data_IF_770916144096
#
_entry.id   IF_770916144096
#
_cell.length_a   1.000
_cell.length_b   1.000
_cell.length_c   1.000
_cell.angle_alpha   90.00
_cell.angle_beta   90.00
_cell.angle_gamma   90.00
#
_symmetry.space_group_name_H-M   'P 1'
#
loop_
_entity.id
_entity.type
_entity.pdbx_description
1 polymer ?
#
# COMPACT_ATOMS: atom_id res chain seq x y z
N UNK A 1 -10.89 -6.07 -14.86
CA UNK A 1 -11.16 -5.05 -14.59
C UNK A 1 -12.30 -4.30 -15.12
N UNK A 2 -12.56 -3.11 -14.89
CA UNK A 2 -13.75 -2.41 -15.56
C UNK A 2 -13.00 -1.19 -16.37
N UNK A 3 -12.19 -0.89 -16.77
CA UNK A 3 -11.43 -0.03 -17.22
C UNK A 3 -10.92 -0.99 -18.60
N UNK A 4 -10.97 -0.82 -20.05
CA UNK A 4 -10.27 -1.44 -20.65
C UNK A 4 -8.89 -0.93 -20.75
N UNK A 5 -8.60 -0.03 -20.81
CA UNK A 5 -7.34 0.91 -20.58
C UNK A 5 -6.28 0.49 -19.52
N UNK A 6 -6.88 0.28 -18.47
CA UNK A 6 -6.38 -0.14 -17.53
C UNK A 6 -5.92 -1.91 -17.74
N UNK A 7 -6.48 -2.35 -18.52
CA UNK A 7 -6.61 -4.04 -17.88
C UNK A 7 -5.09 -4.61 -18.58
N UNK A 8 -4.63 -3.77 -20.19
CA UNK A 8 -3.37 -4.21 -20.50
C UNK A 8 -2.20 -4.12 -19.98
N UNK A 9 -1.69 -2.70 -19.49
CA UNK A 9 -0.95 -2.57 -18.51
C UNK A 9 -0.78 -3.11 -17.35
N UNK A 10 -1.44 -3.90 -16.70
CA UNK A 10 -1.73 -4.48 -15.77
C UNK A 10 -1.55 -6.04 -15.82
N UNK A 11 -1.90 -6.45 -16.88
CA UNK A 11 -1.97 -8.02 -17.80
C UNK A 11 -0.52 -7.94 -18.08
N UNK A 12 0.66 -7.05 -18.11
CA UNK A 12 1.92 -6.59 -18.91
C UNK A 12 2.61 -6.61 -17.34
N UNK A 13 2.54 -5.52 -16.85
CA UNK A 13 2.77 -6.17 -15.80
C UNK A 13 2.91 -7.22 -14.78
N UNK A 14 1.62 -8.21 -14.91
CA UNK A 14 2.21 -9.64 -14.21
C UNK A 14 3.08 -10.56 -14.58
N UNK A 15 3.28 -10.36 -15.73
CA UNK A 15 4.55 -10.92 -17.19
C UNK A 15 5.87 -10.72 -16.50
N UNK A 16 5.91 -9.03 -16.55
CA UNK A 16 6.94 -8.27 -17.25
C UNK A 16 8.30 -8.25 -15.97
N UNK A 17 7.87 -8.78 -14.47
CA UNK A 17 8.42 -8.61 -13.60
C UNK A 17 9.63 -9.74 -13.76
N UNK A 18 8.82 -11.20 -14.62
CA UNK A 18 9.81 -12.38 -14.85
C UNK A 18 11.12 -12.34 -15.45
N UNK A 19 11.28 -10.91 -16.27
CA UNK A 19 12.53 -10.44 -17.17
C UNK A 19 13.87 -10.64 -16.29
N UNK A 20 14.62 -11.10 -16.89
CA UNK A 20 16.19 -11.30 -15.62
C UNK A 20 16.81 -9.60 -15.72
N UNK A 21 16.25 -8.83 -16.47
CA UNK A 21 16.98 -7.07 -16.27
C UNK A 21 15.99 -6.14 -15.40
N UNK A 22 14.72 -6.80 -15.63
CA UNK A 22 13.33 -6.53 -14.63
C UNK A 22 13.89 -5.25 -13.53
N UNK A 23 14.98 -6.06 -12.68
CA UNK A 23 15.39 -5.04 -11.68
C UNK A 23 16.11 -3.64 -11.93
N UNK A 24 17.26 -4.11 -12.96
CA UNK A 24 18.34 -3.11 -13.30
C UNK A 24 17.30 -1.84 -14.35
N UNK A 25 15.95 -2.13 -15.08
CA UNK A 25 15.32 -1.45 -15.43
C UNK A 25 14.32 -0.53 -14.37
N UNK A 26 13.55 -1.28 -13.62
CA UNK A 26 13.18 -0.39 -12.40
C UNK A 26 14.32 0.46 -11.51
N UNK A 27 15.41 0.09 -11.39
CA UNK A 27 16.58 1.13 -10.55
C UNK A 27 16.50 2.23 -11.94
N UNK A 28 16.64 1.87 -12.66
CA UNK A 28 16.82 3.12 -13.58
C UNK A 28 15.56 3.86 -14.13
N UNK A 29 14.64 3.41 -14.03
CA UNK A 29 13.44 4.19 -13.86
C UNK A 29 13.15 5.43 -12.68
N UNK A 30 13.19 4.06 -11.73
CA UNK A 30 13.36 5.17 -10.78
C UNK A 30 14.71 6.22 -10.10
N UNK A 31 15.72 6.44 -11.11
CA UNK A 31 16.71 7.02 -10.98
C UNK A 31 16.41 8.71 -10.60
N UNK A 32 15.25 9.41 -11.18
CA UNK A 32 14.74 10.66 -10.98
C UNK A 32 13.97 10.58 -9.72
N UNK A 33 13.37 9.83 -9.31
CA UNK A 33 12.04 9.62 -8.18
C UNK A 33 12.80 9.71 -7.10
N UNK A 34 11.81 10.12 -5.92
CA UNK A 34 12.27 10.79 -4.72
C UNK A 34 10.86 10.00 -4.03
N UNK A 35 9.94 9.61 -4.30
CA UNK A 35 8.46 9.24 -3.81
C UNK A 35 8.18 7.85 -4.67
N UNK A 36 8.16 6.28 -4.62
CA UNK A 36 7.31 5.42 -5.10
C UNK A 36 6.79 4.41 -4.13
N UNK A 37 5.10 4.20 -4.72
CA UNK A 37 4.16 3.99 -4.47
C UNK A 37 4.56 2.36 -4.97
N UNK A 38 4.67 1.23 -4.08
CA UNK A 38 4.45 -0.18 -4.57
C UNK A 38 3.10 -0.64 -4.71
N UNK A 39 2.30 -0.96 -6.50
CA UNK A 39 0.96 -1.35 -6.47
C UNK A 39 -0.56 -0.10 -6.00
N UNK A 40 -0.91 -0.26 -7.30
CA UNK A 40 -1.75 1.05 -7.30
C UNK A 40 -3.28 0.08 -6.73
N UNK A 41 -3.26 -1.31 -7.28
CA UNK A 41 -4.27 -2.35 -6.91
C UNK A 41 -3.61 -3.51 -6.96
N UNK A 42 -3.82 -4.72 -6.34
CA UNK A 42 -3.09 -5.92 -6.22
C UNK A 42 -2.36 -5.72 -4.98
N UNK A 43 -1.48 -6.92 -4.69
CA UNK A 43 -0.27 -7.35 -3.71
C UNK A 43 0.41 -8.01 -4.41
N UNK A 44 1.86 -8.40 -3.34
CA UNK A 44 2.83 -8.74 -3.90
C UNK A 44 2.21 -10.45 -3.69
N UNK A 45 2.01 -10.83 -4.68
CA UNK A 45 1.12 -12.46 -4.72
C UNK A 45 2.73 -13.41 -5.12
N UNK A 46 3.85 -13.27 -5.40
CA UNK A 46 4.97 -14.44 -5.38
C UNK A 46 6.33 -13.85 -4.74
N UNK A 47 6.84 -14.45 -4.25
CA UNK A 47 8.17 -14.53 -3.41
C UNK A 47 9.11 -13.98 -4.30
N UNK A 48 9.26 -14.77 -5.52
CA UNK A 48 10.51 -14.38 -6.08
C UNK A 48 9.81 -12.88 -6.71
N UNK A 49 8.63 -11.98 -7.06
CA UNK A 49 8.51 -10.91 -7.30
C UNK A 49 9.14 -10.13 -5.96
N UNK A 50 8.46 -10.64 -4.55
CA UNK A 50 8.94 -10.04 -3.30
C UNK A 50 10.28 -9.77 -3.79
N UNK A 51 11.42 -10.52 -3.77
CA UNK A 51 12.79 -10.42 -3.36
C UNK A 51 13.57 -9.53 -4.22
N UNK A 52 12.33 -9.66 -5.68
CA UNK A 52 13.33 -9.01 -6.81
C UNK A 52 12.56 -7.34 -6.27
N UNK A 53 11.36 -7.04 -6.04
CA UNK A 53 11.10 -5.45 -5.12
C UNK A 53 11.58 -4.73 -4.45
N UNK A 54 12.56 -6.31 -3.36
CA UNK A 54 13.74 -6.14 -2.20
C UNK A 54 15.02 -5.58 -2.72
N UNK A 55 15.03 -6.14 -4.03
CA UNK A 55 16.54 -6.02 -4.13
C UNK A 55 16.16 -4.17 -5.09
N UNK A 56 15.27 -4.00 -5.49
CA UNK A 56 14.95 -2.55 -6.44
C UNK A 56 15.17 -1.86 -5.38
N UNK A 57 14.21 -1.67 -3.87
CA UNK A 57 14.35 -1.03 -2.75
C UNK A 57 15.66 -0.73 -1.99
N UNK A 58 16.93 -1.64 -2.03
CA UNK A 58 18.15 -1.60 -1.88
C UNK A 58 19.02 -0.99 -2.94
N UNK A 59 18.60 -1.09 -4.14
CA UNK A 59 19.27 -0.51 -5.26
C UNK A 59 19.20 0.95 -5.17
N UNK A 60 17.85 1.30 -4.65
CA UNK A 60 17.46 2.94 -4.91
C UNK A 60 17.36 4.03 -3.68
N UNK A 61 18.28 3.74 -2.86
CA UNK A 61 18.24 4.23 -1.44
C UNK A 61 18.00 5.63 -1.61
N UNK A 62 17.81 6.28 -2.02
CA UNK A 62 17.79 7.50 -2.36
C UNK A 62 16.16 8.00 -2.38
N UNK A 63 15.27 6.56 -3.18
CA UNK A 63 13.66 6.48 -3.39
C UNK A 63 13.30 6.29 -1.45
N UNK A 64 12.50 7.10 -1.42
CA UNK A 64 11.06 6.74 -0.59
C UNK A 64 10.11 5.56 -1.37
N UNK A 65 10.30 4.62 -0.28
CA UNK A 65 9.32 3.30 -0.65
C UNK A 65 7.59 3.33 0.11
N UNK A 66 6.74 3.30 -0.61
CA UNK A 66 5.60 2.91 0.29
C UNK A 66 5.38 1.57 -0.42
N UNK A 67 5.21 0.31 0.35
CA UNK A 67 4.70 -1.30 0.13
C UNK A 67 3.24 -0.64 1.31
N UNK A 68 2.19 -0.95 0.54
CA UNK A 68 1.33 -1.41 1.38
C UNK A 68 0.11 -2.83 0.78
N UNK A 69 0.78 -3.89 1.92
CA UNK A 69 0.17 -4.77 1.80
C UNK A 69 -0.57 -5.62 2.91
N UNK A 70 -1.02 -6.94 2.26
CA UNK A 70 -2.00 -7.62 3.14
C UNK A 70 -1.25 -9.27 3.36
N UNK A 71 0.07 -9.28 2.49
CA UNK A 71 0.38 -10.74 2.54
C UNK A 71 1.90 -11.22 4.03
N UNK A 72 1.47 -9.78 4.79
CA UNK A 72 1.72 -10.38 6.26
C UNK A 72 1.00 -11.90 6.88
N UNK A 73 -0.13 -11.71 6.16
CA UNK A 73 -0.97 -13.25 6.82
C UNK A 73 -0.48 -14.40 6.14
N UNK A 74 0.23 -14.64 5.40
CA UNK A 74 0.76 -15.34 4.94
C UNK A 74 2.40 -15.68 5.35
N UNK A 75 2.87 -16.59 6.24
CA UNK A 75 3.90 -16.72 6.68
C UNK A 75 5.19 -16.91 5.62
N UNK A 76 4.95 -17.25 4.60
CA UNK A 76 5.83 -17.06 3.80
C UNK A 76 6.62 -16.37 3.78
N UNK A 77 5.87 -14.69 3.48
CA UNK A 77 6.28 -13.18 3.33
C UNK A 77 7.10 -12.77 4.19
N UNK A 78 6.77 -13.18 5.73
CA UNK A 78 7.22 -12.81 6.89
C UNK A 78 8.96 -12.55 7.02
N UNK A 79 9.70 -13.12 6.34
CA UNK A 79 11.03 -12.76 6.22
C UNK A 79 11.80 -11.38 4.93
N UNK A 80 11.14 -11.77 4.03
CA UNK A 80 10.97 -10.86 2.68
C UNK A 80 10.29 -9.07 3.21
N UNK A 81 9.46 -9.52 4.43
CA UNK A 81 9.10 -8.09 4.12
C UNK A 81 9.52 -7.65 5.70
N UNK A 82 9.84 -8.18 6.53
CA UNK A 82 11.02 -7.82 7.95
C UNK A 82 12.31 -7.64 7.11
N UNK A 83 12.84 -8.07 5.68
CA UNK A 83 14.25 -7.31 5.40
C UNK A 83 13.71 -5.85 4.20
N UNK A 84 12.76 -5.73 3.87
CA UNK A 84 11.86 -4.82 3.48
C UNK A 84 11.70 -3.82 4.60
N UNK A 85 10.79 -3.91 5.48
CA UNK A 85 10.90 -3.10 6.56
C UNK A 85 11.93 -2.43 7.68
N UNK A 86 13.07 -3.38 7.53
CA UNK A 86 14.46 -2.52 8.29
C UNK A 86 15.33 -2.02 7.38
N UNK A 87 14.60 -1.71 5.84
CA UNK A 87 15.27 -0.44 5.52
C UNK A 87 14.77 0.82 5.84
N UNK A 88 15.80 1.98 5.99
CA UNK A 88 15.80 3.73 6.33
C UNK A 88 14.50 3.88 5.31
N UNK A 89 14.66 3.60 3.90
CA UNK A 89 13.72 4.09 2.67
C UNK A 89 12.42 3.32 3.01
N UNK A 90 12.81 2.84 3.49
CA UNK A 90 11.30 1.57 2.85
C UNK A 90 10.06 1.94 3.98
N UNK A 91 8.48 2.05 3.78
CA UNK A 91 7.60 1.39 4.70
C UNK A 91 6.68 0.36 4.25
N UNK A 92 7.06 -0.42 4.83
CA UNK A 92 6.01 -1.74 4.41
C UNK A 92 4.65 -1.45 5.21
N UNK A 93 3.96 -0.68 4.97
CA UNK A 93 2.18 -0.48 5.78
C UNK A 93 1.50 -2.03 5.76
N UNK A 94 1.00 -2.71 6.88
CA UNK A 94 0.12 -3.35 6.67
C UNK A 94 -1.17 -3.23 6.56
N UNK A 95 -2.10 -3.48 5.62
CA UNK A 95 -3.10 -2.87 5.74
C UNK A 95 -3.96 -4.39 6.35
N UNK A 96 -5.16 -3.52 7.16
CA UNK A 96 -6.00 -3.92 7.51
C UNK A 96 -7.40 -4.70 6.81
N UNK A 97 -8.17 -5.89 6.99
CA UNK A 97 -9.39 -5.71 5.98
C UNK A 97 -10.39 -5.29 6.52
N UNK A 98 -10.54 -4.40 7.40
CA UNK A 98 -11.19 -3.87 8.40
C UNK A 98 -12.08 -3.09 7.64
N UNK A 99 -13.26 -2.47 7.37
CA UNK A 99 -13.71 -1.48 6.75
C UNK A 99 -14.55 -0.31 7.65
N UNK A 100 -14.33 -0.63 9.08
CA UNK A 100 -14.74 -0.18 10.47
C UNK A 100 -13.84 0.52 11.47
N UNK A 101 -12.43 0.21 11.26
CA UNK A 101 -11.29 1.04 11.78
C UNK A 101 -10.53 0.40 12.67
N UNK A 102 -10.82 -1.49 12.74
CA UNK A 102 -10.18 -2.25 13.41
C UNK A 102 -8.99 -2.18 12.79
N UNK A 103 -7.54 -1.83 13.53
CA UNK A 103 -6.10 -1.70 13.41
C UNK A 103 -5.23 -3.28 13.45
N UNK A 104 -4.09 -3.52 12.98
CA UNK A 104 -3.11 -4.41 13.13
C UNK A 104 -2.57 -3.79 13.97
N UNK A 105 -1.98 -4.30 15.22
CA UNK A 105 -0.90 -4.55 15.98
C UNK A 105 0.57 -4.51 15.45
N UNK A 106 0.85 -3.25 14.75
CA UNK A 106 2.47 -3.24 13.96
C UNK A 106 2.88 -1.80 13.88
N UNK A 107 3.88 -1.52 13.99
CA UNK A 107 4.84 0.24 14.06
C UNK A 107 3.84 0.56 12.71
N UNK A 108 3.59 -0.30 11.51
CA UNK A 108 3.30 0.95 10.48
C UNK A 108 2.12 -0.38 9.72
N UNK A 109 0.69 0.52 10.12
CA UNK A 109 -0.65 -0.26 9.49
C UNK A 109 -1.35 1.18 8.74
N UNK A 110 -2.49 0.61 8.00
CA UNK A 110 -3.43 1.13 7.51
C UNK A 110 -5.01 0.77 7.96
N UNK A 111 -5.95 1.18 8.07
CA UNK A 111 -7.01 0.60 8.19
C UNK A 111 -8.37 1.45 7.23
N UNK A 112 -9.37 1.56 6.90
CA UNK A 112 -10.88 1.55 6.56
C UNK A 112 -11.57 2.68 7.43
N UNK A 113 -12.03 3.35 7.62
CA UNK A 113 -12.62 4.17 8.68
C UNK A 113 -14.20 4.25 7.83
N UNK A 114 -15.06 4.99 8.01
CA UNK A 114 -16.46 4.54 7.82
C UNK A 114 -16.63 6.45 7.52
N UNK A 115 -16.05 7.01 8.48
CA UNK A 115 -16.56 8.33 8.15
C UNK A 115 -15.15 9.11 8.98
N UNK A 116 -14.55 10.21 8.23
CA UNK A 116 -13.49 11.03 9.08
C UNK A 116 -13.92 10.80 10.85
N UNK A 117 -15.17 10.80 10.80
CA UNK A 117 -15.34 11.56 12.66
C UNK A 117 -15.32 9.62 13.40
N UNK A 118 -14.95 8.81 12.76
CA UNK A 118 -14.62 7.28 13.04
C UNK A 118 -13.08 7.41 13.45
N UNK A 119 -12.42 8.31 13.29
CA UNK A 119 -10.80 8.00 13.22
C UNK A 119 -10.38 8.44 14.78
N UNK A 120 -9.83 7.43 15.34
CA UNK A 120 -9.16 7.69 16.24
C UNK A 120 -8.37 8.81 16.68
N UNK A 121 -8.02 9.10 17.65
CA UNK A 121 -6.48 9.97 17.48
C UNK A 121 -5.12 9.51 17.18
N UNK A 122 -5.12 8.38 17.09
CA UNK A 122 -3.70 7.78 16.83
C UNK A 122 -3.70 7.77 15.19
N UNK A 123 -4.61 7.83 14.90
CA UNK A 123 -4.83 8.08 13.29
C UNK A 123 -4.86 8.97 12.71
N UNK A 124 -3.53 9.09 11.80
CA UNK A 124 -3.77 9.87 10.38
C UNK A 124 -4.37 9.83 9.62
N UNK A 125 -5.43 10.94 9.41
CA UNK A 125 -6.26 9.97 8.35
C UNK A 125 -5.90 11.09 6.74
N UNK A 126 -6.35 9.88 5.63
CA UNK A 126 -5.87 10.31 4.86
C UNK A 126 -7.04 11.14 4.00
N UNK A 127 -6.82 12.43 3.51
CA UNK A 127 -7.42 13.40 2.93
C UNK A 127 -7.68 13.64 1.63
N UNK A 128 -6.93 12.35 0.66
CA UNK A 128 -6.79 12.76 -0.37
C UNK A 128 -8.36 12.60 -1.45
N UNK A 129 -8.71 12.10 -1.10
CA UNK A 129 -10.87 12.37 -1.78
C UNK A 129 -11.29 13.73 -1.51
N UNK A 130 -10.40 14.66 -1.08
CA UNK A 130 -11.00 16.07 -0.68
C UNK A 130 -9.73 17.00 -2.03
N UNK A 131 -9.38 16.01 -2.67
CA UNK A 131 -7.87 16.88 -3.44
C UNK A 131 -8.02 15.70 -4.78
N UNK A 132 -9.36 15.20 -5.04
CA UNK A 132 -9.73 14.65 -6.58
C UNK A 132 -8.53 13.20 -6.42
N UNK A 133 -8.52 12.71 -5.10
CA UNK A 133 -7.69 11.12 -5.46
C UNK A 133 -6.24 11.24 -5.33
N UNK A 134 -5.46 12.54 -5.20
CA UNK A 134 -4.45 13.20 -5.34
C UNK A 134 -3.85 13.49 -4.37
N UNK A 135 -2.75 12.97 -3.96
CA UNK A 135 -1.77 12.70 -2.81
C UNK A 135 -0.68 14.63 -2.75
N UNK A 136 -0.61 14.58 -3.66
CA UNK A 136 0.04 15.88 -4.21
C UNK A 136 1.39 16.44 -2.79
N UNK A 137 1.35 17.05 -2.14
CA UNK A 137 2.79 17.21 -0.76
C UNK A 137 2.43 16.36 0.41
N UNK A 138 1.37 15.62 0.06
CA UNK A 138 0.82 14.54 1.67
C UNK A 138 2.19 13.43 0.89
N UNK A 139 3.00 13.02 2.28
CA UNK A 139 4.19 11.93 2.11
C UNK A 139 3.46 10.88 3.52
N UNK A 140 2.50 11.13 4.28
CA UNK A 140 2.28 10.07 5.26
C UNK A 140 1.98 8.79 5.46
N UNK A 141 1.99 8.20 4.07
CA UNK A 141 2.55 6.94 3.99
C UNK A 141 3.85 6.14 3.70
N UNK A 142 4.35 7.58 3.35
CA UNK A 142 5.77 6.90 3.85
C UNK A 142 6.50 7.40 4.46
N UNK A 143 6.05 8.23 5.64
CA UNK A 143 6.90 8.25 7.00
C UNK A 143 6.45 7.13 8.05
N UNK A 144 7.40 6.61 8.10
CA UNK A 144 7.75 5.74 9.31
C UNK A 144 7.15 6.19 10.65
N UNK A 145 7.25 7.49 11.15
CA UNK A 145 6.66 7.62 12.34
C UNK A 145 5.17 7.79 12.55
N UNK A 146 4.37 7.65 11.31
CA UNK A 146 3.12 7.88 11.27
C UNK A 146 2.60 6.09 11.84
N UNK A 147 1.99 5.27 12.69
CA UNK A 147 2.02 4.30 13.35
C UNK A 147 0.11 3.65 12.22
N UNK A 148 -0.67 4.57 11.79
CA UNK A 148 -1.71 4.27 11.20
C UNK A 148 -2.46 5.38 10.32
N UNK A 149 -2.17 4.64 9.16
CA UNK A 149 -2.91 6.10 8.08
C UNK A 149 -4.46 5.44 7.82
N UNK A 150 -5.46 6.17 8.08
CA UNK A 150 -6.86 5.82 8.20
C UNK A 150 -7.32 6.44 6.47
N UNK A 151 -8.35 5.44 5.97
CA UNK A 151 -9.11 5.53 4.92
C UNK A 151 -9.87 6.10 4.81
N UNK A 152 -11.12 7.20 4.74
CA UNK A 152 -12.51 7.66 4.52
C UNK A 152 -12.72 6.30 3.39
N UNK A 153 -13.91 5.46 3.74
CA UNK A 153 -14.66 4.71 3.21
C UNK A 153 -15.27 5.84 1.56
N UNK A 154 -15.12 4.98 0.80
CA UNK A 154 -15.49 5.87 -0.62
C UNK A 154 -15.79 4.81 -1.56
N UNK A 155 -16.71 5.07 -2.63
CA UNK A 155 -17.13 4.01 -3.67
C UNK A 155 -18.29 3.47 -3.47
N UNK A 156 -19.47 3.13 -3.75
CA UNK A 156 -20.71 3.02 -4.02
C UNK A 156 -20.94 1.12 -2.76
N UNK A 157 -19.93 0.42 -3.31
CA UNK A 157 -19.50 -1.02 -3.02
C UNK A 157 -19.28 -0.92 -1.81
N UNK A 158 -17.99 -0.32 -1.47
CA UNK A 158 -17.48 -0.26 -0.05
C UNK A 158 -18.76 0.85 1.22
N UNK A 159 -19.36 1.87 0.59
CA UNK A 159 -20.31 2.57 1.29
C UNK A 159 -21.35 1.30 2.00
N UNK A 160 -21.88 0.69 0.88
CA UNK A 160 -22.45 0.04 1.01
C UNK A 160 -22.60 -1.73 2.28
N UNK A 161 -21.15 -1.64 2.30
CA UNK A 161 -20.53 -2.91 2.95
C UNK A 161 -20.33 -1.79 4.63
N UNK A 162 -19.60 -0.60 4.52
CA UNK A 162 -20.11 0.02 5.85
C UNK A 162 -21.03 -0.32 6.30
N UNK A 163 -22.24 0.62 5.51
CA UNK A 163 -23.77 0.80 6.09
C UNK A 163 -24.56 -0.66 6.87
N UNK A 164 -24.13 -1.72 6.32
CA UNK A 164 -24.43 -3.10 6.15
C UNK A 164 -23.89 -3.50 7.41
N UNK A 165 -22.51 -3.13 7.77
CA UNK A 165 -21.89 -3.65 9.19
C UNK A 165 -22.08 -3.41 10.32
N UNK A 166 -22.55 -1.73 9.80
CA UNK A 166 -22.87 -0.58 11.21
C UNK A 166 -24.39 -0.93 11.83
N UNK A 167 -25.52 -1.46 10.71
CA UNK A 167 -26.63 -1.30 10.74
C UNK A 167 -27.02 -3.11 11.65
N UNK A 168 -26.34 -3.73 11.42
CA UNK A 168 -26.07 -5.25 12.34
C UNK A 168 -25.60 -4.89 13.55
N UNK A 169 -24.60 -4.09 14.24
CA UNK A 169 -24.27 -3.43 15.48
C UNK A 169 -25.15 -2.83 16.29
N UNK A 170 -26.24 -2.29 15.85
CA UNK A 170 -27.54 -1.43 16.22
C UNK A 170 -28.32 -2.48 16.77
#
# INVERSE_FOLDING_TARGET
>A
YRFPNVKAPREHNREDWKRDAWVDDMVQELDTERYFRWFDSGDVYDIRLADKILAVMVATPWVKHWLPTRMHKFAKFAPVLAKMDALSNVVVRLSSDSVTGETIDAPNSSTIIPTISHALPSMSVCDAYEREGKCAKCRKCWDKTISVVAYPAHGKKMLKQVNQILAINL
#
